data_IF_557154890940
#
_entry.id   IF_557154890940
#
_cell.length_a   1.000
_cell.length_b   1.000
_cell.length_c   1.000
_cell.angle_alpha   90.00
_cell.angle_beta   90.00
_cell.angle_gamma   90.00
#
_symmetry.space_group_name_H-M   'P 1'
#
loop_
_entity.id
_entity.type
_entity.pdbx_description
1 polymer ?
#
# COMPACT_ATOMS: atom_id res chain seq x y z
N UNK A 1 24.70 -29.42 -8.72
CA UNK A 1 23.55 -28.90 -9.79
C UNK A 1 22.37 -28.33 -8.66
N UNK A 2 22.18 -27.09 -8.33
CA UNK A 2 21.61 -26.63 -7.58
C UNK A 2 20.53 -26.27 -8.55
N UNK A 3 19.08 -26.95 -8.02
CA UNK A 3 17.64 -26.27 -9.27
C UNK A 3 17.82 -25.13 -8.93
N UNK A 4 17.58 -24.61 -10.29
CA UNK A 4 17.53 -22.97 -10.64
C UNK A 4 15.33 -22.97 -10.16
N UNK A 5 16.04 -22.18 -9.44
CA UNK A 5 13.88 -22.02 -8.18
C UNK A 5 13.45 -21.60 -9.96
N UNK A 6 12.33 -22.00 -10.38
CA UNK A 6 11.45 -21.34 -11.26
C UNK A 6 10.75 -20.25 -11.01
N UNK A 7 11.23 -19.05 -11.35
CA UNK A 7 11.06 -18.15 -11.00
C UNK A 7 9.26 -17.52 -11.09
N UNK A 8 8.65 -17.16 -10.02
CA UNK A 8 7.20 -17.05 -9.99
C UNK A 8 7.22 -15.86 -10.75
N UNK A 9 5.76 -15.50 -11.66
CA UNK A 9 5.76 -14.77 -11.94
C UNK A 9 5.64 -13.10 -11.51
N UNK A 10 6.39 -12.37 -11.59
CA UNK A 10 6.28 -11.26 -10.97
C UNK A 10 4.57 -10.33 -10.86
N UNK A 11 4.32 -10.27 -9.09
CA UNK A 11 2.89 -9.36 -9.33
C UNK A 11 2.74 -8.37 -10.14
N UNK A 12 3.94 -7.40 -9.95
CA UNK A 12 3.79 -6.08 -11.10
C UNK A 12 5.12 -6.09 -11.32
N UNK A 13 4.98 -5.69 -12.76
CA UNK A 13 5.83 -5.70 -13.94
C UNK A 13 5.89 -4.42 -14.58
N UNK A 14 6.81 -3.25 -14.35
CA UNK A 14 6.78 -2.28 -14.99
C UNK A 14 8.42 -1.42 -15.41
N UNK A 15 7.92 -1.72 -16.89
CA UNK A 15 9.56 -1.36 -17.35
C UNK A 15 9.08 0.48 -18.28
N UNK A 16 10.60 1.17 -18.05
CA UNK A 16 11.02 2.81 -18.92
C UNK A 16 8.84 3.08 -18.55
N UNK A 17 8.61 2.89 -17.51
CA UNK A 17 6.86 3.33 -17.77
C UNK A 17 7.04 5.24 -17.37
N UNK A 18 6.22 5.92 -18.22
CA UNK A 18 6.25 7.17 -18.12
C UNK A 18 4.41 7.47 -17.62
N UNK A 19 3.84 8.18 -17.27
CA UNK A 19 2.64 8.56 -17.09
C UNK A 19 2.43 9.84 -16.56
N UNK A 20 1.31 10.49 -16.61
CA UNK A 20 1.05 11.79 -16.23
C UNK A 20 -0.86 12.23 -16.69
N UNK A 21 -0.80 13.45 -16.51
CA UNK A 21 -2.40 14.00 -16.82
C UNK A 21 -2.20 15.46 -17.60
N UNK A 22 -3.01 15.16 -18.45
CA UNK A 22 -3.14 16.76 -19.11
C UNK A 22 -1.66 17.13 -20.09
N UNK A 23 -1.16 15.96 -20.99
CA UNK A 23 0.13 16.46 -21.37
C UNK A 23 1.60 16.89 -19.92
N UNK A 24 1.02 17.05 -18.48
CA UNK A 24 2.30 16.80 -17.88
C UNK A 24 2.90 15.48 -16.89
N UNK A 25 3.98 15.12 -17.38
CA UNK A 25 4.60 13.87 -16.83
C UNK A 25 4.65 14.10 -14.91
N UNK A 26 3.82 13.14 -15.08
CA UNK A 26 4.27 13.17 -13.17
C UNK A 26 5.25 11.66 -12.69
N UNK A 27 5.20 10.81 -13.72
CA UNK A 27 6.07 9.57 -13.62
C UNK A 27 6.64 9.45 -14.77
N UNK A 28 8.58 9.40 -14.45
CA UNK A 28 9.48 8.78 -15.87
C UNK A 28 10.44 7.76 -15.74
N UNK A 29 10.17 6.81 -16.58
CA UNK A 29 11.18 5.89 -16.95
C UNK A 29 11.44 5.50 -15.37
N UNK A 30 10.04 4.95 -14.79
CA UNK A 30 9.75 3.99 -14.10
C UNK A 30 10.42 2.60 -13.91
N UNK A 31 10.89 1.43 -13.72
CA UNK A 31 11.16 -0.02 -13.40
C UNK A 31 10.44 0.11 -12.15
N UNK A 32 10.15 -0.98 -11.84
CA UNK A 32 9.83 -1.44 -10.71
C UNK A 32 8.83 -3.23 -11.09
N UNK A 33 9.81 -4.05 -10.21
CA UNK A 33 9.43 -5.70 -9.80
C UNK A 33 8.79 -5.71 -8.65
N UNK A 34 7.50 -6.50 -8.37
CA UNK A 34 7.09 -7.01 -7.15
C UNK A 34 6.87 -8.26 -7.09
N UNK A 35 7.75 -8.97 -6.65
CA UNK A 35 7.77 -10.68 -6.50
C UNK A 35 6.57 -10.74 -5.17
N UNK A 36 6.19 -12.08 -5.42
CA UNK A 36 5.27 -12.89 -4.84
C UNK A 36 5.91 -12.61 -3.02
N UNK A 37 5.50 -12.40 -1.86
CA UNK A 37 5.51 -12.40 -0.64
C UNK A 37 6.62 -11.75 -0.48
N UNK A 38 6.72 -10.20 -1.56
CA UNK A 38 7.53 -9.01 -0.89
C UNK A 38 6.50 -8.09 -0.30
N UNK A 39 6.79 -7.16 1.10
CA UNK A 39 6.77 -6.10 1.54
C UNK A 39 7.37 -5.11 1.05
N UNK A 40 7.12 -4.18 0.30
CA UNK A 40 7.82 -3.12 -0.13
C UNK A 40 7.05 -1.65 0.19
N UNK A 41 8.04 -0.77 0.78
CA UNK A 41 7.61 0.31 1.26
C UNK A 41 7.82 1.55 0.36
N UNK A 42 7.09 2.75 0.03
CA UNK A 42 7.07 3.69 -1.23
C UNK A 42 7.19 5.00 -0.57
N UNK A 43 8.34 5.28 -0.24
CA UNK A 43 8.46 6.76 0.25
C UNK A 43 8.49 8.11 -0.60
N UNK A 44 8.55 8.98 -0.29
CA UNK A 44 9.10 10.12 -1.59
C UNK A 44 7.99 11.79 -1.23
N UNK A 45 8.63 12.55 -1.55
CA UNK A 45 7.37 14.15 -0.97
C UNK A 45 6.23 13.91 -1.52
N UNK A 46 5.15 15.07 -1.02
CA UNK A 46 3.50 15.29 -1.43
C UNK A 46 3.63 15.37 -2.94
N UNK A 47 3.31 15.21 -4.48
CA UNK A 47 3.50 15.06 -5.58
C UNK A 47 4.46 14.63 -6.12
N UNK A 48 5.32 13.59 -5.10
CA UNK A 48 6.09 12.88 -6.15
C UNK A 48 5.70 12.50 -7.05
N UNK A 49 4.20 11.46 -7.40
CA UNK A 49 3.96 10.31 -8.08
C UNK A 49 3.11 9.11 -7.24
N UNK A 50 3.60 8.76 -6.07
CA UNK A 50 3.20 7.94 -5.55
C UNK A 50 2.05 7.26 -5.64
N UNK A 51 0.63 7.98 -5.25
CA UNK A 51 -0.70 7.68 -5.45
C UNK A 51 -1.02 7.63 -7.49
N UNK A 52 -0.40 8.54 -8.22
CA UNK A 52 0.01 8.18 -9.62
C UNK A 52 0.60 6.58 -9.98
N UNK A 53 1.99 6.51 -9.24
CA UNK A 53 1.87 5.14 -9.51
C UNK A 53 0.82 3.77 -9.08
N UNK A 54 -0.23 4.12 -8.13
CA UNK A 54 -0.78 2.83 -7.58
C UNK A 54 -2.39 3.02 -9.09
N UNK A 55 -2.62 4.11 -8.94
CA UNK A 55 -3.62 4.21 -10.43
C UNK A 55 -2.56 3.70 -11.84
N UNK A 56 -1.93 3.67 -11.86
CA UNK A 56 -1.34 3.27 -13.16
C UNK A 56 -1.63 1.54 -13.07
N UNK A 57 -0.97 0.87 -11.64
CA UNK A 57 -0.88 -0.08 -10.96
C UNK A 57 -2.62 -0.89 -11.59
N UNK A 58 -2.82 -0.23 -10.90
CA UNK A 58 -4.65 -0.15 -11.03
C UNK A 58 -5.32 0.13 -12.20
N UNK A 59 -4.46 -0.02 -13.29
CA UNK A 59 -5.10 0.47 -14.73
C UNK A 59 -6.19 1.94 -14.57
N UNK A 60 -6.19 2.36 -13.49
CA UNK A 60 -6.74 3.88 -13.96
C UNK A 60 -6.46 5.11 -14.77
N UNK A 61 -5.00 4.62 -14.82
CA UNK A 61 -4.28 5.53 -15.86
C UNK A 61 -3.42 4.58 -16.61
N UNK A 62 -3.57 5.32 -17.87
CA UNK A 62 -2.93 4.36 -19.08
C UNK A 62 -1.41 5.03 -19.25
N UNK A 63 -0.70 4.12 -18.99
CA UNK A 63 1.15 4.66 -19.46
C UNK A 63 0.65 5.79 -20.70
N UNK A 64 1.89 6.51 -20.65
CA UNK A 64 2.02 7.59 -21.90
C UNK A 64 3.39 6.41 -22.72
N UNK A 65 4.20 6.20 -22.03
CA UNK A 65 5.11 5.41 -22.33
C UNK A 65 5.97 4.06 -22.11
N UNK A 66 6.62 3.28 -22.07
CA UNK A 66 7.11 1.93 -21.46
C UNK A 66 5.66 0.78 -21.44
N UNK A 67 5.88 -0.27 -20.23
CA UNK A 67 5.40 -1.06 -20.08
C UNK A 67 4.84 -1.50 -18.83
N UNK A 68 3.40 -1.88 -18.54
CA UNK A 68 3.38 -2.29 -16.80
C UNK A 68 2.40 -3.77 -17.27
N UNK A 69 2.72 -4.81 -16.84
CA UNK A 69 2.06 -5.80 -16.35
C UNK A 69 1.45 -6.62 -15.17
N UNK A 70 0.52 -6.67 -14.74
CA UNK A 70 -0.02 -7.12 -13.23
C UNK A 70 -0.69 -8.65 -13.32
N UNK A 71 0.03 -9.17 -12.72
CA UNK A 71 -0.31 -10.95 -12.66
C UNK A 71 0.19 -11.41 -14.38
N UNK A 72 1.16 -10.97 -15.04
CA UNK A 72 1.23 -11.17 -16.14
C UNK A 72 0.01 -10.35 -17.14
N UNK A 73 -0.68 -9.93 -17.03
CA UNK A 73 -2.14 -9.01 -17.81
C UNK A 73 -1.73 -8.01 -17.68
N UNK A 74 -2.36 -6.85 -18.68
CA UNK A 74 -2.83 -6.11 -18.64
C UNK A 74 -3.50 -5.84 -16.94
N UNK A 75 -3.19 -4.32 -16.62
CA UNK A 75 -3.65 -3.95 -15.46
C UNK A 75 -5.43 -3.74 -14.99
N UNK A 76 -5.79 -3.80 -16.05
CA UNK A 76 -7.35 -3.72 -16.19
C UNK A 76 -8.14 -5.04 -16.37
N UNK A 77 -7.54 -5.62 -16.19
CA UNK A 77 -7.29 -7.54 -15.77
C UNK A 77 -6.78 -7.99 -14.91
N UNK A 78 -5.62 -7.57 -14.86
CA UNK A 78 -4.89 -7.85 -12.82
C UNK A 78 -5.41 -7.58 -12.14
N UNK A 79 -6.06 -6.01 -12.36
CA UNK A 79 -6.19 -5.80 -11.15
C UNK A 79 -7.62 -6.15 -9.92
N UNK A 80 -8.10 -7.13 -10.51
CA UNK A 80 -8.98 -8.03 -9.54
C UNK A 80 -8.52 -8.71 -8.82
N UNK A 81 -7.02 -8.44 -8.78
CA UNK A 81 -6.20 -9.97 -7.84
C UNK A 81 -5.60 -8.47 -6.43
N UNK A 82 -5.93 -7.46 -7.05
CA UNK A 82 -5.62 -6.35 -6.05
C UNK A 82 -6.33 -5.70 -4.93
N UNK A 83 -6.17 -5.96 -4.11
CA UNK A 83 -7.33 -5.06 -2.37
C UNK A 83 -5.94 -3.85 -2.62
N UNK A 84 -7.25 -2.82 -2.49
CA UNK A 84 -6.62 -1.13 -2.71
C UNK A 84 -7.26 -0.35 -1.06
N UNK A 85 -6.37 -0.14 -0.39
CA UNK A 85 -6.77 1.17 0.34
C UNK A 85 -6.36 2.05 0.09
N UNK A 86 -7.36 3.07 -0.19
CA UNK A 86 -7.02 4.30 -0.58
C UNK A 86 -6.82 5.33 0.42
N UNK A 87 -5.94 6.74 0.48
CA UNK A 87 -5.29 7.72 1.29
C UNK A 87 -7.08 7.96 2.31
N UNK A 88 -7.99 8.57 1.76
CA UNK A 88 -9.09 8.97 1.98
C UNK A 88 -9.82 7.68 2.17
N UNK A 89 -10.91 7.73 2.74
CA UNK A 89 -11.87 6.91 2.38
C UNK A 89 -13.28 7.55 3.20
N UNK A 90 -13.88 8.18 2.78
CA UNK A 90 -15.28 9.32 2.31
C UNK A 90 -16.16 8.17 3.18
N UNK A 91 -16.84 8.10 4.50
CA UNK A 91 -17.90 7.84 4.98
C UNK A 91 -18.97 8.92 5.45
N UNK A 92 -19.90 9.01 5.12
CA UNK A 92 -20.97 9.41 5.99
C UNK A 92 -21.14 9.35 7.23
N UNK A 93 -20.94 10.17 8.58
CA UNK A 93 -20.75 9.23 9.67
C UNK A 93 -22.42 9.28 10.20
N UNK A 94 -23.41 9.93 9.45
CA UNK A 94 -25.16 10.03 9.86
C UNK A 94 -25.14 8.33 9.29
N UNK A 95 -24.79 7.47 8.12
CA UNK A 95 -24.76 6.34 7.57
C UNK A 95 -25.16 5.53 8.28
N UNK A 96 -25.99 4.19 8.68
CA UNK A 96 -25.64 3.40 10.37
C UNK A 96 -25.51 2.24 9.29
N UNK A 97 -24.09 2.21 8.85
CA UNK A 97 -23.61 1.17 8.44
C UNK A 97 -22.89 0.28 9.30
N UNK A 98 -23.09 -1.25 9.27
CA UNK A 98 -21.97 -1.85 10.13
C UNK A 98 -20.66 -2.27 10.02
N UNK A 99 -20.08 -2.35 10.44
CA UNK A 99 -18.49 -3.09 10.67
C UNK A 99 -18.65 -4.33 9.47
N UNK A 100 -19.17 -5.22 9.66
CA UNK A 100 -19.47 -6.38 8.55
C UNK A 100 -19.84 -6.06 7.47
N UNK A 101 -21.01 -5.24 7.42
CA UNK A 101 -21.45 -4.59 5.85
C UNK A 101 -20.17 -3.94 5.08
N UNK A 102 -19.45 -3.26 5.84
CA UNK A 102 -18.45 -2.65 5.20
C UNK A 102 -17.10 -3.52 4.38
N UNK A 103 -16.80 -4.31 5.37
CA UNK A 103 -16.18 -5.77 5.13
C UNK A 103 -16.46 -6.21 3.76
N UNK A 104 -17.71 -6.37 3.63
CA UNK A 104 -18.60 -7.45 2.86
C UNK A 104 -18.58 -6.52 1.60
N UNK A 105 -18.21 -5.30 1.05
CA UNK A 105 -18.41 -4.83 0.08
C UNK A 105 -17.06 -5.08 -0.50
N UNK A 106 -16.01 -5.62 -0.27
CA UNK A 106 -14.99 -6.57 -0.65
C UNK A 106 -15.26 -7.44 -1.54
N UNK A 107 -16.58 -7.86 -1.28
CA UNK A 107 -16.72 -9.16 -2.06
C UNK A 107 -17.56 -8.65 -3.38
N UNK A 108 -17.74 -7.48 -3.38
CA UNK A 108 -19.25 -7.17 -4.92
C UNK A 108 -17.25 -7.38 -5.41
N UNK A 109 -18.16 -8.19 -6.58
CA UNK A 109 -17.21 -8.32 -8.41
C UNK A 109 -17.97 -8.74 -9.22
N UNK A 110 -17.78 -8.87 -10.52
CA UNK A 110 -18.98 -9.51 -11.26
C UNK A 110 -19.29 -10.37 -11.20
N UNK A 111 -19.33 -11.13 -10.05
CA UNK A 111 -20.10 -12.63 -9.62
C UNK A 111 -21.68 -11.78 -8.97
N UNK A 112 -21.15 -10.95 -8.38
CA UNK A 112 -22.27 -10.53 -7.42
C UNK A 112 -23.22 -8.99 -7.98
N UNK A 113 -22.91 -8.93 -9.41
CA UNK A 113 -23.58 -7.48 -9.61
C UNK A 113 -25.50 -7.69 -9.65
N UNK A 114 -25.57 -9.29 -9.75
CA UNK A 114 -27.29 -9.47 -9.42
C UNK A 114 -27.38 -10.54 -8.72
N UNK A 115 -26.39 -11.03 -7.99
CA UNK A 115 -26.69 -12.05 -7.11
C UNK A 115 -26.74 -11.45 -5.42
N UNK A 116 -27.42 -12.31 -4.48
CA UNK A 116 -27.24 -11.94 -3.00
C UNK A 116 -25.73 -12.85 -2.95
N UNK A 117 -25.35 -12.25 -1.39
CA UNK A 117 -24.21 -13.06 -1.14
C UNK A 117 -24.48 -14.08 -0.65
N UNK A 118 -23.34 -14.68 -0.58
CA UNK A 118 -23.80 -16.31 -0.32
C UNK A 118 -23.43 -16.48 1.21
N UNK A 119 -23.50 -17.79 1.72
CA UNK A 119 -22.78 -18.35 3.27
C UNK A 119 -21.28 -18.02 2.91
N UNK A 120 -20.72 -18.44 1.65
CA UNK A 120 -19.11 -18.56 1.46
C UNK A 120 -18.45 -17.02 1.68
N UNK A 121 -19.60 -16.07 1.20
CA UNK A 121 -19.00 -14.71 1.56
C UNK A 121 -19.23 -14.06 2.86
N UNK A 122 -20.16 -14.79 3.83
CA UNK A 122 -19.68 -14.48 5.16
C UNK A 122 -19.19 -14.80 5.54
N UNK A 123 -18.55 -16.01 5.49
CA UNK A 123 -17.44 -17.18 5.81
C UNK A 123 -15.91 -16.34 5.85
N UNK A 124 -16.03 -15.58 4.61
CA UNK A 124 -14.62 -14.26 4.48
C UNK A 124 -14.42 -13.48 4.90
N UNK A 125 -15.54 -12.53 5.26
CA UNK A 125 -15.98 -11.78 5.87
C UNK A 125 -15.81 -12.13 7.31
N UNK A 126 -16.34 -13.19 7.77
CA UNK A 126 -15.78 -13.22 9.56
C UNK A 126 -14.56 -13.38 9.62
N UNK A 127 -13.72 -14.47 8.61
CA UNK A 127 -12.35 -14.45 8.07
C UNK A 127 -11.74 -12.89 8.08
N UNK A 128 -11.54 -12.41 7.79
CA UNK A 128 -11.49 -10.81 7.20
C UNK A 128 -11.67 -10.09 8.49
N UNK A 129 -12.73 -10.41 9.83
CA UNK A 129 -12.56 -9.52 10.52
C UNK A 129 -11.65 -10.17 11.81
N UNK A 130 -11.41 -11.40 11.74
CA UNK A 130 -10.66 -11.99 12.36
C UNK A 130 -9.24 -11.68 12.23
N UNK A 131 -8.88 -11.78 11.32
CA UNK A 131 -7.81 -11.26 10.67
C UNK A 131 -7.22 -10.12 10.96
N UNK A 132 -8.25 -8.79 11.67
CA UNK A 132 -7.51 -7.94 11.67
C UNK A 132 -7.98 -7.37 13.05
N UNK A 133 -8.65 -8.60 13.57
CA UNK A 133 -8.88 -8.32 15.26
C UNK A 133 -9.91 -7.58 15.52
N UNK A 134 -11.23 -7.89 15.05
CA UNK A 134 -12.33 -6.82 14.69
C UNK A 134 -13.22 -7.96 15.19
N UNK A 135 -13.36 -9.70 15.31
CA UNK A 135 -14.72 -9.78 15.36
C UNK A 135 -15.92 -9.32 16.41
N UNK A 136 -15.10 -8.89 17.67
CA UNK A 136 -16.51 -8.69 18.50
C UNK A 136 -16.94 -7.20 18.06
N UNK A 137 -16.62 -6.43 17.48
CA UNK A 137 -17.26 -5.22 16.58
C UNK A 137 -17.89 -5.24 15.20
N UNK A 138 -18.22 -6.63 14.37
CA UNK A 138 -18.75 -6.94 13.10
C UNK A 138 -20.35 -6.33 13.43
N UNK A 139 -20.84 -6.40 13.87
CA UNK A 139 -22.29 -5.54 14.07
C UNK A 139 -22.02 -4.43 14.65
N UNK A 140 -21.09 -3.91 15.15
CA UNK A 140 -21.37 -2.55 15.78
C UNK A 140 -21.22 -1.57 14.49
N UNK A 141 -21.84 -0.06 14.74
CA UNK A 141 -21.82 0.61 13.86
C UNK A 141 -20.48 1.60 13.20
N UNK A 142 -19.92 1.44 12.03
CA UNK A 142 -18.83 1.58 11.96
C UNK A 142 -18.43 3.53 12.72
N UNK A 143 -19.00 4.15 12.95
CA UNK A 143 -19.04 5.41 13.53
C UNK A 143 -18.64 5.51 14.98
N UNK A 144 -18.67 4.33 15.47
CA UNK A 144 -18.06 3.84 17.21
C UNK A 144 -16.83 3.52 16.72
N UNK A 145 -15.96 3.17 15.64
CA UNK A 145 -14.80 2.84 15.95
C UNK A 145 -13.73 3.94 16.11
N UNK A 146 -12.71 3.80 16.49
CA UNK A 146 -11.35 4.65 16.74
C UNK A 146 -10.51 4.91 15.20
N UNK A 147 -10.11 6.34 14.85
CA UNK A 147 -9.42 5.79 13.56
C UNK A 147 -8.55 4.75 13.61
N UNK A 148 -8.16 3.96 14.24
CA UNK A 148 -7.21 2.76 13.96
C UNK A 148 -8.37 1.44 13.59
N UNK A 149 -9.30 1.76 14.27
CA UNK A 149 -10.27 0.21 14.18
C UNK A 149 -10.91 0.47 12.90
N UNK A 150 -11.18 1.71 12.19
CA UNK A 150 -11.96 2.41 11.23
C UNK A 150 -10.63 1.76 10.09
N UNK A 151 -9.26 1.78 10.37
CA UNK A 151 -8.54 1.66 9.32
C UNK A 151 -8.48 -0.19 9.17
N UNK A 152 -8.39 -0.74 10.12
CA UNK A 152 -8.48 -1.79 10.39
C UNK A 152 -9.66 -2.25 9.27
N UNK A 153 -11.10 -2.08 9.45
CA UNK A 153 -11.97 -1.90 9.00
C UNK A 153 -11.73 -2.14 6.90
N UNK A 154 -11.10 -1.42 6.88
CA UNK A 154 -10.49 -0.81 5.40
C UNK A 154 -10.08 -1.69 4.59
N UNK A 155 -8.09 -2.27 5.38
CA UNK A 155 -7.62 -3.26 5.35
C UNK A 155 -8.52 -4.62 5.09
N UNK A 156 -9.60 -5.11 6.10
CA UNK A 156 -10.50 -6.18 6.03
C UNK A 156 -11.13 -6.04 4.71
N UNK A 157 -12.07 -5.13 4.36
CA UNK A 157 -12.46 -4.73 3.35
C UNK A 157 -11.63 -5.47 1.84
N UNK A 158 -10.34 -4.82 2.11
CA UNK A 158 -9.41 -4.79 0.60
C UNK A 158 -8.98 -6.40 0.79
N UNK A 159 -9.00 -6.98 1.71
CA UNK A 159 -8.61 -8.33 2.06
C UNK A 159 -9.63 -9.65 1.60
N UNK A 160 -10.97 -8.91 2.17
CA UNK A 160 -12.11 -9.71 1.46
C UNK A 160 -12.45 -10.13 0.01
N UNK A 161 -11.62 -9.38 -1.02
CA UNK A 161 -11.74 -9.78 -2.30
C UNK A 161 -10.70 -11.02 -2.70
N UNK A 162 -9.91 -11.43 -1.61
CA UNK A 162 -8.72 -12.56 -1.00
C UNK A 162 -8.02 -11.90 -2.16
N UNK A 163 -7.02 -11.00 -2.00
CA UNK A 163 -6.41 -10.49 -3.49
C UNK A 163 -4.58 -11.18 -2.96
N UNK A 164 -3.92 -11.13 -3.95
CA UNK A 164 -2.55 -11.49 -4.24
C UNK A 164 -1.48 -10.35 -3.70
N UNK A 165 -2.62 -9.38 -4.08
CA UNK A 165 -1.20 -7.84 -3.80
C UNK A 165 -2.40 -7.05 -3.24
N UNK A 166 -2.07 -6.59 -1.77
CA UNK A 166 -2.42 -5.44 -1.11
C UNK A 166 -1.76 -4.26 -1.17
N UNK A 167 -2.41 -2.89 -1.98
CA UNK A 167 -2.06 -1.93 -1.98
C UNK A 167 -2.74 -0.98 -0.69
N UNK A 168 -1.73 -0.08 -0.19
CA UNK A 168 -2.06 0.49 0.59
C UNK A 168 -1.60 1.91 0.32
N UNK A 169 -2.44 3.09 0.53
CA UNK A 169 -1.64 4.53 0.45
C UNK A 169 -1.95 5.36 1.30
N UNK A 170 -0.70 5.24 1.89
CA UNK A 170 -0.35 5.98 3.73
C UNK A 170 -1.73 5.59 4.61
N UNK A 171 -1.76 4.46 4.84
CA UNK A 171 -3.24 3.74 5.47
C UNK A 171 -3.03 4.25 7.09
N UNK A 172 -2.01 5.34 7.65
CA UNK A 172 -1.96 5.98 9.00
C UNK A 172 -2.28 7.34 8.84
N UNK A 173 -2.32 8.18 7.96
CA UNK A 173 -2.28 9.21 7.95
C UNK A 173 -3.18 10.21 9.38
N UNK A 174 -4.52 9.39 9.51
CA UNK A 174 -5.17 10.18 10.18
C UNK A 174 -5.38 8.98 11.34
N UNK A 175 -4.31 8.28 11.97
CA UNK A 175 -4.39 7.45 13.29
C UNK A 175 -2.94 8.02 14.25
N UNK A 176 -3.55 7.70 15.53
CA UNK A 176 -2.37 7.98 16.51
C UNK A 176 -1.28 6.99 16.52
N UNK A 177 -0.25 7.32 17.08
CA UNK A 177 0.97 6.80 17.17
C UNK A 177 0.62 5.20 17.50
N UNK A 178 -0.01 5.03 18.90
CA UNK A 178 -0.08 3.69 19.12
C UNK A 178 -0.92 2.53 18.33
N UNK A 179 -1.74 3.36 17.73
CA UNK A 179 -2.66 2.53 16.59
C UNK A 179 -1.80 2.62 15.46
N UNK A 180 -1.10 3.42 15.13
CA UNK A 180 -0.35 3.10 13.56
C UNK A 180 0.70 2.08 13.83
N UNK A 181 1.49 1.90 15.13
CA UNK A 181 2.80 0.55 15.16
C UNK A 181 1.21 -0.83 15.36
N UNK A 182 0.17 -0.99 16.01
CA UNK A 182 -0.73 -2.04 15.84
C UNK A 182 -1.09 -2.15 14.29
N UNK A 183 -1.12 -1.20 13.06
CA UNK A 183 -1.32 -1.19 11.99
C UNK A 183 -0.08 -1.87 11.21
N UNK A 184 0.76 -1.77 11.38
CA UNK A 184 2.10 -1.66 11.00
C UNK A 184 2.03 -3.38 11.22
N UNK A 185 2.11 -3.58 12.55
CA UNK A 185 2.17 -5.60 13.21
C UNK A 185 1.25 -5.99 12.30
N UNK A 186 -0.22 -5.62 12.26
CA UNK A 186 -1.01 -6.32 11.26
C UNK A 186 -0.52 -6.64 10.06
N UNK A 187 -0.28 -5.60 9.40
CA UNK A 187 0.33 -6.08 7.79
C UNK A 187 1.79 -6.54 7.83
N UNK A 188 2.54 -6.96 8.51
CA UNK A 188 3.18 -7.86 8.62
C UNK A 188 2.72 -9.20 8.97
N UNK A 189 1.81 -9.09 9.72
CA UNK A 189 1.11 -10.29 9.76
C UNK A 189 0.40 -11.44 8.47
N UNK A 190 -0.03 -10.13 8.07
CA UNK A 190 -0.89 -10.34 6.83
C UNK A 190 0.28 -10.94 5.74
N UNK A 191 1.12 -10.27 5.67
CA UNK A 191 2.48 -10.62 4.55
C UNK A 191 2.70 -12.09 4.74
N UNK A 192 3.01 -12.57 5.88
CA UNK A 192 3.59 -13.68 6.53
C UNK A 192 2.47 -14.85 6.40
N UNK A 193 0.99 -14.02 6.36
CA UNK A 193 0.24 -15.38 5.48
C UNK A 193 0.40 -15.47 3.96
N UNK A 194 1.43 -14.62 3.49
CA UNK A 194 1.60 -15.03 2.08
C UNK A 194 0.95 -13.64 0.74
N UNK A 195 0.33 -12.65 1.97
CA UNK A 195 -0.32 -11.79 0.58
C UNK A 195 0.66 -10.43 0.61
N UNK A 196 0.67 -10.37 -0.52
CA UNK A 196 1.91 -9.74 -0.84
C UNK A 196 1.65 -7.84 -0.47
N UNK A 197 2.71 -7.18 -0.08
CA UNK A 197 2.34 -5.67 0.28
C UNK A 197 2.99 -4.62 -0.62
N UNK A 198 2.49 -3.63 -1.08
CA UNK A 198 3.01 -2.49 -1.21
C UNK A 198 2.34 -1.22 -0.94
N UNK A 199 3.08 -1.02 0.42
CA UNK A 199 3.05 0.18 0.59
C UNK A 199 3.25 1.96 0.49
N UNK A 200 2.65 2.76 0.53
CA UNK A 200 2.39 3.94 0.26
C UNK A 200 3.01 4.69 1.73
N UNK A 201 4.17 5.25 2.52
CA UNK A 201 3.71 5.73 3.52
C UNK A 201 4.85 7.28 3.62
N UNK A 202 4.73 8.54 4.17
CA UNK A 202 6.08 9.07 4.79
C UNK A 202 6.66 8.90 5.96
N UNK A 203 6.04 7.86 6.78
CA UNK A 203 6.63 7.60 8.10
C UNK A 203 7.51 6.76 8.08
N UNK A 204 8.77 6.87 7.72
CA UNK A 204 10.89 5.99 7.53
C UNK A 204 10.80 5.43 8.86
N UNK A 205 10.69 5.85 10.28
CA UNK A 205 10.98 4.55 10.49
C UNK A 205 9.93 4.10 11.38
N UNK A 206 9.03 4.04 11.39
CA UNK A 206 7.93 2.45 11.09
C UNK A 206 8.38 1.66 9.51
N UNK A 207 8.46 2.33 8.58
CA UNK A 207 8.47 1.32 7.55
C UNK A 207 9.62 0.41 7.44
N UNK A 208 11.15 1.53 8.08
CA UNK A 208 11.91 0.24 7.44
C UNK A 208 11.95 -0.88 9.34
N UNK A 209 10.85 -0.66 10.00
CA UNK A 209 11.41 -2.24 10.57
C UNK A 209 10.31 -2.80 10.31
N UNK A 210 9.40 -2.74 9.65
CA UNK A 210 8.37 -3.97 8.81
C UNK A 210 8.49 -4.31 7.47
N UNK A 211 9.06 -3.59 6.56
CA UNK A 211 9.15 -3.78 4.89
C UNK A 211 10.80 -4.61 4.45
N UNK A 212 10.52 -5.18 3.66
CA UNK A 212 11.63 -6.27 3.50
C UNK A 212 12.64 -4.85 2.60
N UNK A 213 11.87 -4.08 1.30
CA UNK A 213 12.41 -3.18 0.23
C UNK A 213 12.01 -2.24 0.83
N UNK A 214 12.71 -0.88 0.55
CA UNK A 214 12.41 0.47 0.74
C UNK A 214 12.93 0.99 -0.86
N UNK A 215 11.83 1.06 -1.61
CA UNK A 215 11.75 2.18 -3.16
C UNK A 215 11.32 4.26 -2.30
N UNK A 216 12.30 4.75 -2.98
CA UNK A 216 12.01 6.16 -3.01
C UNK A 216 11.44 6.44 -4.46
N UNK A 217 10.63 7.69 -4.03
CA UNK A 217 10.11 8.16 -5.38
C UNK A 217 9.74 9.57 -5.77
N UNK A 218 10.22 10.09 -6.50
CA UNK A 218 10.59 11.54 -6.84
C UNK A 218 10.09 11.64 -8.25
N UNK A 219 9.15 11.26 -9.05
CA UNK A 219 8.85 11.48 -10.36
C UNK A 219 9.73 10.32 -10.96
N UNK A 220 10.94 9.98 -10.54
CA UNK A 220 11.55 8.64 -10.89
C UNK A 220 11.37 7.75 -9.77
N UNK A 221 11.59 6.29 -9.68
CA UNK A 221 12.06 5.49 -8.94
C UNK A 221 13.13 5.03 -8.73
N UNK A 222 13.77 4.65 -7.70
CA UNK A 222 15.18 5.07 -7.00
C UNK A 222 14.81 3.62 -5.85
N UNK A 223 15.43 2.55 -6.54
CA UNK A 223 15.09 0.98 -5.83
C UNK A 223 16.28 0.88 -5.26
N UNK A 224 16.25 0.16 -3.76
CA UNK A 224 16.85 -0.05 -3.09
C UNK A 224 16.59 -1.65 -2.15
N UNK A 225 17.62 -2.57 -2.84
CA UNK A 225 17.44 -3.70 -2.20
C UNK A 225 17.46 -4.10 -0.74
N UNK A 226 17.84 -3.63 -0.52
CA UNK A 226 17.84 -3.62 0.98
C UNK A 226 17.13 -3.00 1.84
N UNK A 227 17.09 -2.75 3.83
CA UNK A 227 16.61 -1.91 4.61
C UNK A 227 17.24 -0.81 5.00
N UNK A 228 18.31 -0.71 3.95
CA UNK A 228 19.29 0.54 4.30
C UNK A 228 18.86 1.82 3.95
N UNK A 229 18.22 2.47 4.49
CA UNK A 229 17.88 3.73 4.12
C UNK A 229 19.22 4.64 3.89
N UNK A 230 19.68 4.98 2.86
CA UNK A 230 21.06 5.96 2.74
C UNK A 230 20.84 7.25 2.65
N UNK A 231 21.65 8.19 3.06
CA UNK A 231 21.56 9.86 3.21
C UNK A 231 20.99 10.02 1.49
N UNK A 232 22.20 9.47 0.51
CA UNK A 232 21.91 9.58 -0.86
C UNK A 232 20.79 9.17 -0.74
N UNK A 233 19.69 8.61 -0.65
CA UNK A 233 18.12 8.12 -0.95
C UNK A 233 17.17 9.38 -0.10
N UNK A 234 17.27 9.71 0.97
CA UNK A 234 17.02 10.59 1.32
C UNK A 234 16.72 11.94 0.57
N UNK A 235 18.51 12.36 0.12
CA UNK A 235 18.49 13.66 -0.82
C UNK A 235 18.08 13.12 -2.11
N UNK A 236 17.61 12.27 -2.61
CA UNK A 236 17.49 11.72 -3.94
C UNK A 236 16.37 11.81 -3.80
N UNK A 237 15.54 12.13 -3.05
CA UNK A 237 13.91 11.49 -2.35
C UNK A 237 13.25 12.78 -2.45
N UNK A 238 13.97 13.61 -1.51
CA UNK A 238 13.45 14.86 -0.97
C UNK A 238 14.00 16.24 -1.01
N UNK A 239 15.33 16.22 -1.77
CA UNK A 239 15.98 17.40 -2.12
C UNK A 239 16.67 18.11 -0.67
N UNK A 240 16.61 17.18 0.61
CA UNK A 240 16.97 17.97 1.84
C UNK A 240 18.52 16.79 2.19
N UNK A 241 19.01 17.77 2.70
CA UNK A 241 20.09 17.19 3.39
C UNK A 241 19.75 16.81 4.56
N UNK A 242 20.14 15.65 4.67
CA UNK A 242 19.38 14.66 6.29
C UNK A 242 21.10 14.03 6.41
N UNK A 243 21.35 14.55 7.89
CA UNK A 243 22.32 13.64 8.29
C UNK A 243 21.47 13.14 9.39
N UNK A 244 22.03 11.67 8.88
CA UNK A 244 21.92 10.26 9.64
C UNK A 244 22.89 10.12 10.85
N UNK A 245 22.48 10.54 12.07
CA UNK A 245 23.66 10.40 13.43
C UNK A 245 23.04 8.87 13.81
N UNK A 246 23.96 7.81 13.89
CA UNK A 246 23.69 6.46 14.55
C UNK A 246 24.26 6.88 16.33
N UNK A 247 23.57 6.48 16.95
CA UNK A 247 23.70 6.63 18.10
C UNK A 247 22.34 5.70 18.48
N UNK A 248 23.43 4.02 18.72
CA UNK A 248 22.35 3.11 18.96
C UNK A 248 21.29 2.79 18.97
N UNK A 249 20.41 4.03 19.10
CA UNK A 249 18.71 4.16 18.78
C UNK A 249 18.90 5.38 17.23
N UNK A 250 18.33 4.92 16.32
CA UNK A 250 18.19 6.12 15.58
C UNK A 250 17.01 6.82 15.25
N UNK A 251 17.73 8.02 15.51
CA UNK A 251 17.11 9.37 16.08
C UNK A 251 17.69 10.36 14.60
N UNK A 252 16.67 10.93 14.11
CA UNK A 252 17.22 12.00 12.95
C UNK A 252 17.50 13.74 13.64
N UNK A 253 18.47 14.17 13.04
CA UNK A 253 18.45 15.09 13.36
C UNK A 253 18.35 16.36 11.89
N UNK A 254 17.41 17.04 11.78
CA UNK A 254 17.56 17.76 10.43
C UNK A 254 18.32 19.22 10.81
N UNK A 255 19.36 19.10 9.71
CA UNK A 255 20.23 20.49 9.51
C UNK A 255 19.44 21.97 9.45
N UNK A 256 19.52 22.49 10.30
CA UNK A 256 19.23 24.12 10.28
C UNK A 256 19.27 24.58 8.85
N UNK A 257 18.46 25.05 8.23
CA UNK A 257 18.70 26.27 6.79
C UNK A 257 19.33 27.09 7.53
N UNK A 258 20.76 27.39 7.15
CA UNK A 258 21.25 29.00 7.22
C UNK A 258 19.94 29.57 5.92
N UNK A 259 19.85 30.59 6.91
CA UNK A 259 19.28 31.68 5.89
C UNK A 259 20.72 32.22 5.34
N UNK A 260 19.99 32.35 3.88
CA UNK A 260 20.92 33.13 3.23
C UNK A 260 20.49 34.80 2.96
N UNK A 261 21.20 35.56 3.58
CA UNK A 261 20.53 37.20 3.88
C UNK A 261 21.47 37.62 2.18
#
# INVERSE_FOLDING_TARGET
MTPTAAHATPLVEIRDLSAGYNNEMVLKDINLTVEPDDFIGLIGPNGGGKTTLFKVILGLLPPQKGTIKVMGMAPEKGRRHIGYVPQFTYYDSDFPIRVRDVVRMGRLGPKHLFKPYTAEDDQVVEECLERVHLTEKGNAPLRELSGGQRQRVYIARALASEPELLLLDEPTISVDVEATAQIYELLHEINLQGVTILLISHDLNVISSYVKTIGCLNRTLHYHGEKEITADMIQAGYNCPVELIAHGLPHRVLARHEEQR
#
